data_IF_403000799797
#
_entry.id   IF_403000799797
#
_cell.length_a   1.000
_cell.length_b   1.000
_cell.length_c   1.000
_cell.angle_alpha   90.00
_cell.angle_beta   90.00
_cell.angle_gamma   90.00
#
_symmetry.space_group_name_H-M   'P 1'
#
loop_
_entity.id
_entity.type
_entity.pdbx_description
1 polymer ?
#
# COMPACT_ATOMS: atom_id res chain seq x y z
N UNK A 1 -10.22 16.88 34.68
CA UNK A 1 -8.91 17.67 34.20
C UNK A 1 -10.05 18.43 33.07
N UNK A 2 -10.05 19.76 32.85
CA UNK A 2 -11.01 20.85 31.99
C UNK A 2 -10.66 20.52 30.78
N UNK A 3 -11.30 20.06 29.84
CA UNK A 3 -10.80 20.06 28.36
C UNK A 3 -10.97 21.87 27.95
N UNK A 4 -9.26 22.13 27.24
CA UNK A 4 -9.46 23.38 27.46
C UNK A 4 -10.25 23.52 25.81
N UNK A 5 -11.51 24.67 26.35
CA UNK A 5 -12.01 25.21 25.12
C UNK A 5 -11.55 25.79 24.08
N UNK A 6 -11.16 25.27 23.07
CA UNK A 6 -10.96 25.89 21.73
C UNK A 6 -11.95 27.34 21.17
N UNK A 7 -11.54 27.83 21.31
CA UNK A 7 -12.56 28.93 19.96
C UNK A 7 -11.89 29.99 18.91
N UNK A 8 -12.75 29.52 18.13
CA UNK A 8 -12.42 29.79 16.99
C UNK A 8 -13.27 31.23 15.92
N UNK A 9 -12.77 31.37 15.27
CA UNK A 9 -13.54 32.96 14.55
C UNK A 9 -14.57 32.39 13.96
N UNK A 10 -13.84 31.72 13.26
CA UNK A 10 -15.02 30.78 12.11
C UNK A 10 -14.98 28.92 12.26
N UNK A 11 -16.12 28.17 11.76
CA UNK A 11 -16.33 27.11 11.80
C UNK A 11 -14.73 26.57 11.03
N UNK A 12 -14.78 25.35 11.92
CA UNK A 12 -13.39 24.78 11.30
C UNK A 12 -14.03 23.17 11.47
N UNK A 13 -13.36 22.16 10.31
CA UNK A 13 -13.91 20.96 10.21
C UNK A 13 -12.88 20.48 11.11
N UNK A 14 -13.47 19.25 11.49
CA UNK A 14 -12.40 18.19 12.21
C UNK A 14 -11.64 17.41 10.99
N UNK A 15 -9.97 16.94 11.28
CA UNK A 15 -9.20 16.36 10.31
C UNK A 15 -9.00 15.37 10.94
N UNK A 16 -8.81 14.54 10.18
CA UNK A 16 -8.65 12.40 10.42
C UNK A 16 -7.65 12.18 9.47
N UNK A 17 -6.78 11.41 9.93
CA UNK A 17 -5.97 10.54 8.67
C UNK A 17 -7.11 8.98 8.51
N UNK A 18 -6.42 8.66 7.53
CA UNK A 18 -6.47 7.34 6.92
C UNK A 18 -5.72 6.47 6.47
N UNK A 19 -5.17 5.80 6.97
CA UNK A 19 -4.15 4.79 6.72
C UNK A 19 -4.17 3.61 5.55
N UNK A 20 -4.16 3.65 4.06
CA UNK A 20 -4.27 2.23 3.11
C UNK A 20 -2.98 1.46 3.09
N UNK A 21 -3.08 0.48 3.61
CA UNK A 21 -1.58 0.00 4.41
C UNK A 21 -2.02 -1.77 3.22
N UNK A 22 -0.91 -1.46 2.25
CA UNK A 22 -1.01 -2.41 1.73
C UNK A 22 -0.30 -3.58 1.99
N UNK A 23 -0.28 -5.01 2.01
CA UNK A 23 0.52 -5.88 2.55
C UNK A 23 0.61 -6.93 0.97
N UNK A 24 1.84 -7.45 1.26
CA UNK A 24 2.06 -8.71 0.18
C UNK A 24 2.93 -9.92 0.91
N UNK A 25 2.13 -10.67 0.82
CA UNK A 25 2.12 -12.43 0.47
C UNK A 25 3.01 -12.77 -1.07
N UNK A 26 3.76 -13.95 -0.71
CA UNK A 26 3.83 -14.21 -1.97
C UNK A 26 3.46 -15.58 -2.24
N UNK A 27 2.02 -16.26 -1.37
CA UNK A 27 1.15 -17.23 -1.47
C UNK A 27 0.07 -16.42 -1.28
N UNK A 28 -0.62 -15.15 -1.04
CA UNK A 28 -2.12 -14.69 -0.88
C UNK A 28 -1.81 -13.68 -1.63
N UNK A 29 -1.18 -13.13 -2.55
CA UNK A 29 -0.54 -12.22 -3.04
C UNK A 29 -0.92 -10.66 -2.37
N UNK A 30 -1.27 -9.60 -3.21
CA UNK A 30 -1.60 -7.86 -2.51
C UNK A 30 -2.96 -8.32 -1.58
N UNK A 31 -2.65 -7.70 -0.59
CA UNK A 31 -3.55 -7.27 0.50
C UNK A 31 -3.62 -6.22 1.16
N UNK A 32 -4.90 -5.26 1.75
CA UNK A 32 -5.09 -4.44 2.62
C UNK A 32 -5.31 -4.59 3.92
N UNK A 33 -4.49 -3.74 5.00
CA UNK A 33 -5.03 -4.21 6.31
C UNK A 33 -6.28 -3.17 6.80
N UNK A 34 -7.41 -3.64 7.49
CA UNK A 34 -8.55 -3.03 7.62
C UNK A 34 -8.89 -3.44 9.03
N UNK A 35 -9.46 -2.31 10.11
CA UNK A 35 -9.85 -2.46 11.11
C UNK A 35 -11.48 -2.36 11.42
N UNK A 36 -11.94 -3.53 12.16
CA UNK A 36 -13.21 -3.72 12.44
C UNK A 36 -13.93 -2.72 13.38
N UNK A 37 -14.50 -1.77 13.04
CA UNK A 37 -15.24 -0.70 14.27
C UNK A 37 -15.87 -0.83 15.36
N UNK A 38 -15.37 -0.54 16.38
CA UNK A 38 -16.28 -0.81 17.29
C UNK A 38 -17.25 0.18 17.64
N UNK A 39 -17.29 1.63 17.20
CA UNK A 39 -17.72 2.84 18.33
C UNK A 39 -19.20 2.71 16.81
N UNK A 40 -19.72 3.77 17.07
CA UNK A 40 -20.56 4.68 15.83
C UNK A 40 -20.14 5.64 15.68
N UNK A 41 -20.39 6.33 14.38
CA UNK A 41 -20.97 5.68 13.47
C UNK A 41 -20.48 4.18 12.32
N UNK A 42 -21.15 3.33 11.99
CA UNK A 42 -20.85 2.24 11.28
C UNK A 42 -19.72 0.97 12.13
N UNK A 43 -20.62 1.19 13.27
CA UNK A 43 -20.43 -0.01 14.49
C UNK A 43 -20.32 -1.33 13.50
N UNK A 44 -19.36 -2.39 13.71
CA UNK A 44 -19.22 -3.57 13.26
C UNK A 44 -18.64 -3.69 11.58
N UNK A 45 -18.57 -2.65 10.93
CA UNK A 45 -18.20 -2.49 9.50
C UNK A 45 -16.34 -2.72 9.56
N UNK A 46 -15.61 -2.86 8.25
CA UNK A 46 -14.51 -2.76 7.93
C UNK A 46 -14.29 -1.09 7.70
N UNK A 47 -13.05 -0.19 7.63
CA UNK A 47 -12.67 1.02 7.76
C UNK A 47 -10.87 0.37 7.47
N UNK A 48 -10.38 1.66 7.11
CA UNK A 48 -9.06 1.84 7.53
C UNK A 48 -8.42 2.13 8.56
N UNK A 49 -7.62 2.10 9.29
CA UNK A 49 -6.58 2.50 10.51
C UNK A 49 -6.57 3.70 10.21
N UNK A 50 -7.05 4.68 11.25
CA UNK A 50 -7.43 6.34 11.44
C UNK A 50 -8.00 6.75 12.14
N UNK A 51 -7.89 8.23 12.80
CA UNK A 51 -8.86 9.10 13.56
C UNK A 51 -8.22 10.13 13.73
N UNK A 52 -8.77 11.06 14.27
CA UNK A 52 -9.09 12.37 14.65
C UNK A 52 -7.53 13.05 14.96
N UNK A 53 -6.61 14.26 14.45
CA UNK A 53 -5.78 14.71 14.57
C UNK A 53 -5.95 15.24 15.85
N UNK A 54 -5.00 14.91 16.51
CA UNK A 54 -4.88 16.16 18.19
C UNK A 54 -4.60 17.28 17.77
N UNK A 55 -4.42 18.15 18.67
CA UNK A 55 -3.93 19.50 17.95
C UNK A 55 -1.71 19.96 18.34
N UNK A 56 -1.44 18.62 19.07
CA UNK A 56 -0.02 18.89 19.21
C UNK A 56 0.45 18.03 18.21
N UNK A 57 -0.04 17.17 17.44
CA UNK A 57 0.37 16.26 16.51
C UNK A 57 0.42 16.72 15.10
N UNK A 58 0.93 16.36 14.09
CA UNK A 58 1.43 16.66 12.72
C UNK A 58 0.18 15.41 12.09
N UNK A 59 -0.14 15.55 10.89
CA UNK A 59 -0.82 14.50 10.05
C UNK A 59 -0.20 13.25 9.92
N UNK A 60 0.78 13.43 9.49
CA UNK A 60 1.85 12.08 10.01
C UNK A 60 2.41 11.00 10.78
N UNK A 61 2.49 12.02 11.89
CA UNK A 61 2.56 11.47 13.55
C UNK A 61 1.20 11.15 14.00
N UNK A 62 -0.16 11.80 13.45
CA UNK A 62 -1.02 11.08 14.04
C UNK A 62 -1.67 9.26 13.07
N UNK A 63 -1.37 9.46 11.65
CA UNK A 63 -1.15 8.48 10.89
C UNK A 63 -0.85 7.63 11.86
N UNK A 64 0.67 7.70 11.74
CA UNK A 64 1.78 6.51 12.38
C UNK A 64 0.99 6.10 13.98
N UNK A 65 0.47 6.88 14.67
CA UNK A 65 0.13 6.71 16.26
C UNK A 65 -1.50 5.83 15.73
N UNK A 66 -2.30 6.17 14.98
CA UNK A 66 -3.54 5.47 14.74
C UNK A 66 -3.20 4.07 14.09
N UNK A 67 -2.43 4.30 13.16
CA UNK A 67 -1.78 2.44 12.84
C UNK A 67 -1.39 1.91 13.55
N UNK A 68 -0.28 2.19 15.09
CA UNK A 68 0.16 1.82 15.83
C UNK A 68 -0.93 1.18 16.96
N UNK A 69 -1.82 1.99 17.42
CA UNK A 69 -2.98 2.13 18.62
C UNK A 69 -3.77 0.94 18.02
N UNK A 70 -4.22 0.97 16.75
CA UNK A 70 -5.09 -0.11 16.19
C UNK A 70 -5.26 -1.05 15.46
N UNK A 71 -3.46 -1.41 14.91
CA UNK A 71 -2.66 -2.58 14.45
C UNK A 71 -1.75 -3.46 15.16
N UNK A 72 -1.00 -2.68 15.82
CA UNK A 72 0.00 -2.85 16.60
C UNK A 72 1.15 -2.52 15.07
N UNK A 73 0.77 -2.30 14.61
CA UNK A 73 1.55 -2.17 12.93
C UNK A 73 3.13 -1.13 12.99
N UNK A 74 3.98 -1.16 13.54
CA UNK A 74 5.49 0.05 13.48
C UNK A 74 5.86 -0.26 12.08
N UNK A 75 6.84 1.07 12.07
CA UNK A 75 7.36 1.45 10.95
C UNK A 75 7.02 0.99 9.48
N UNK A 76 5.66 1.77 9.30
CA UNK A 76 5.51 1.37 7.95
C UNK A 76 6.25 2.52 7.23
N UNK A 77 6.66 2.04 6.14
CA UNK A 77 6.68 3.78 5.63
C UNK A 77 5.43 4.77 4.84
N UNK A 78 5.17 5.67 5.74
CA UNK A 78 3.92 6.25 5.01
C UNK A 78 4.12 7.19 4.35
N UNK A 79 3.59 7.46 3.25
CA UNK A 79 2.93 8.33 2.22
C UNK A 79 2.21 8.97 1.79
N UNK A 80 2.02 10.10 1.93
CA UNK A 80 0.58 11.46 1.67
C UNK A 80 0.54 11.05 0.34
N UNK A 81 -1.39 10.63 -0.14
CA UNK A 81 -1.03 10.30 -1.20
C UNK A 81 -2.34 11.63 -1.14
N UNK A 82 -3.40 11.76 -0.66
CA UNK A 82 -4.44 12.40 -1.29
C UNK A 82 -5.09 13.38 0.24
N UNK A 83 -6.33 14.03 -0.12
CA UNK A 83 -7.26 14.43 0.37
C UNK A 83 -8.58 14.53 0.26
N UNK A 84 -9.72 13.81 1.23
CA UNK A 84 -10.26 13.56 0.92
C UNK A 84 -11.51 14.49 1.75
N UNK A 85 -12.63 15.54 0.88
CA UNK A 85 -13.33 16.86 1.47
C UNK A 85 -14.84 16.55 1.26
N UNK A 86 -15.04 15.91 0.73
CA UNK A 86 -16.48 15.39 0.35
C UNK A 86 -17.43 15.90 1.44
N UNK A 87 -18.15 16.81 1.33
CA UNK A 87 -19.17 17.65 2.51
C UNK A 87 -19.69 16.57 3.34
N UNK A 88 -20.57 15.46 3.01
CA UNK A 88 -21.11 14.25 3.62
C UNK A 88 -20.28 12.86 3.74
N UNK A 89 -19.10 12.92 3.65
CA UNK A 89 -17.81 12.16 3.60
C UNK A 89 -18.40 11.30 5.21
N UNK A 90 -18.64 12.39 6.32
CA UNK A 90 -18.83 11.52 7.76
C UNK A 90 -19.98 11.97 7.99
N UNK A 91 -21.02 11.04 8.92
CA UNK A 91 -22.58 11.59 8.87
C UNK A 91 -22.25 12.42 10.37
N UNK A 92 -21.61 12.42 11.46
CA UNK A 92 -21.36 13.12 12.20
C UNK A 92 -21.11 14.45 12.47
N UNK A 93 -20.26 15.19 11.56
CA UNK A 93 -19.82 16.41 11.26
C UNK A 93 -19.20 16.81 10.53
N UNK A 94 -18.29 18.32 9.93
CA UNK A 94 -17.88 18.50 9.01
C UNK A 94 -16.37 18.07 9.12
N UNK A 95 -15.78 17.11 8.32
CA UNK A 95 -14.22 16.57 8.61
C UNK A 95 -14.09 16.15 7.12
N UNK A 96 -12.30 16.38 6.68
CA UNK A 96 -11.32 16.47 5.99
C UNK A 96 -10.64 15.43 6.78
N UNK A 97 -10.54 14.34 5.66
CA UNK A 97 -8.67 13.13 5.93
C UNK A 97 -8.17 13.58 5.01
N UNK A 98 -6.49 13.08 5.41
CA UNK A 98 -5.27 13.39 5.12
C UNK A 98 -5.08 11.64 4.94
N UNK A 99 -5.03 11.16 3.62
CA UNK A 99 -4.91 9.82 3.56
C UNK A 99 -3.23 9.48 3.06
N UNK A 100 -3.07 8.13 3.79
CA UNK A 100 -1.90 7.67 3.97
C UNK A 100 -1.61 6.61 3.29
N UNK A 101 -0.77 6.09 1.95
CA UNK A 101 -0.77 4.53 2.12
C UNK A 101 0.92 4.24 2.37
N UNK A 102 0.97 3.17 2.51
CA UNK A 102 2.29 2.41 2.86
C UNK A 102 1.78 0.60 1.94
N UNK A 103 3.48 0.20 1.57
CA UNK A 103 3.31 -1.30 1.17
C UNK A 103 4.18 -1.77 1.67
N UNK A 104 4.16 -2.12 2.84
CA UNK A 104 4.80 -3.74 3.51
C UNK A 104 4.14 -4.91 3.31
N UNK A 105 5.34 -6.25 3.96
CA UNK A 105 5.37 -7.55 4.10
C UNK A 105 3.95 -7.65 4.85
N UNK A 106 3.31 -8.43 4.63
CA UNK A 106 2.41 -9.17 5.61
C UNK A 106 2.79 -9.65 6.91
N UNK A 107 2.24 -9.21 8.09
CA UNK A 107 2.75 -9.34 9.83
C UNK A 107 1.59 -10.13 10.19
N UNK A 108 2.00 -10.54 11.05
CA UNK A 108 0.87 -10.16 12.33
C UNK A 108 0.22 -9.05 13.16
N UNK A 109 -1.11 -8.85 13.07
CA UNK A 109 -1.26 -7.70 13.34
C UNK A 109 -2.76 -7.82 14.80
N UNK A 110 -3.26 -6.95 15.50
CA UNK A 110 -3.66 -7.37 16.78
C UNK A 110 -4.49 -6.11 16.74
N UNK A 111 -6.11 -5.93 16.60
CA UNK A 111 -7.14 -5.25 17.13
C UNK A 111 -6.63 -4.47 18.65
N UNK A 112 -6.40 -3.00 18.56
CA UNK A 112 -6.62 -2.45 19.75
C UNK A 112 -7.41 -1.03 20.04
N UNK A 113 -7.57 -0.73 21.12
CA UNK A 113 -8.03 0.33 21.07
C UNK A 113 -9.75 0.39 21.06
N UNK A 114 -9.88 1.00 19.56
CA UNK A 114 -11.54 1.26 19.47
C UNK A 114 -11.92 0.45 18.41
N UNK A 115 -10.62 -0.34 17.70
CA UNK A 115 -10.74 -1.15 17.01
C UNK A 115 -10.81 -2.99 17.36
N UNK A 116 -12.06 -3.15 16.99
CA UNK A 116 -12.46 -4.12 17.65
C UNK A 116 -11.44 -6.17 17.14
N UNK A 117 -10.81 -5.61 16.04
CA UNK A 117 -10.18 -6.49 15.55
C UNK A 117 -9.34 -5.70 14.22
N UNK A 118 -8.27 -6.15 14.13
CA UNK A 118 -7.62 -5.93 12.55
C UNK A 118 -7.16 -6.87 11.69
N UNK A 119 -6.97 -7.13 10.48
CA UNK A 119 -7.36 -8.03 9.84
C UNK A 119 -6.54 -7.55 8.22
N UNK A 120 -5.86 -8.18 7.75
CA UNK A 120 -5.54 -8.06 6.19
C UNK A 120 -6.85 -8.81 5.60
N UNK A 121 -6.94 -8.19 4.56
CA UNK A 121 -7.99 -8.86 3.54
C UNK A 121 -7.17 -8.99 1.77
N UNK A 122 -7.16 -9.77 1.18
CA UNK A 122 -7.20 -10.10 -0.10
C UNK A 122 -7.73 -8.76 -1.03
N UNK A 123 -7.08 -8.01 -2.13
CA UNK A 123 -7.61 -6.62 -2.85
C UNK A 123 -8.86 -7.86 -3.61
N UNK A 124 -8.37 -9.13 -3.96
CA UNK A 124 -9.65 -9.91 -4.62
C UNK A 124 -11.19 -10.42 -3.59
N UNK A 125 -11.05 -10.29 -2.79
CA UNK A 125 -12.17 -10.53 -1.95
C UNK A 125 -12.53 -9.30 -0.39
N UNK A 126 -12.81 -8.59 -0.78
CA UNK A 126 -12.75 -6.89 0.27
C UNK A 126 -14.50 -7.30 0.82
N UNK A 127 -14.79 -6.87 2.04
CA UNK A 127 -15.68 -6.80 2.75
C UNK A 127 -16.07 -5.30 2.27
N UNK A 128 -17.07 -4.74 2.58
CA UNK A 128 -17.88 -3.34 2.55
C UNK A 128 -17.08 -2.79 3.16
N UNK A 129 -16.79 -1.44 2.90
CA UNK A 129 -16.03 -0.40 3.77
C UNK A 129 -17.24 0.74 4.32
N UNK A 130 -16.90 1.01 5.32
CA UNK A 130 -17.45 2.39 6.29
C UNK A 130 -17.04 3.43 5.37
N UNK A 131 -17.80 4.12 5.33
CA UNK A 131 -17.96 6.23 5.05
C UNK A 131 -17.45 6.07 3.46
N UNK A 132 -16.43 6.71 3.05
CA UNK A 132 -15.79 6.46 1.47
C UNK A 132 -14.80 6.05 1.44
N UNK A 133 -14.46 5.20 2.18
CA UNK A 133 -13.16 4.18 2.13
C UNK A 133 -12.62 3.41 1.19
N UNK A 134 -13.78 2.97 0.32
CA UNK A 134 -13.98 2.37 -1.27
C UNK A 134 -13.30 3.34 -2.32
N UNK A 135 -13.39 4.64 -2.04
CA UNK A 135 -12.90 5.92 -3.24
C UNK A 135 -11.33 5.88 -2.57
N UNK A 136 -11.49 6.29 -1.49
CA UNK A 136 -9.91 6.29 -1.26
C UNK A 136 -9.25 4.96 -1.02
N UNK A 137 -9.71 3.54 -0.76
CA UNK A 137 -8.80 2.72 -1.26
C UNK A 137 -8.50 2.56 -3.08
N UNK A 138 -9.74 2.90 -3.99
CA UNK A 138 -9.31 3.21 -5.34
C UNK A 138 -8.24 4.19 -5.54
N UNK A 139 -8.28 4.90 -4.79
CA UNK A 139 -7.42 6.18 -5.15
C UNK A 139 -5.72 6.07 -4.72
N UNK A 140 -5.95 5.25 -3.57
CA UNK A 140 -4.61 4.98 -2.88
C UNK A 140 -3.55 3.49 -4.12
N UNK A 141 -4.97 2.30 -4.63
CA UNK A 141 -4.55 1.90 -5.31
C UNK A 141 -3.96 2.35 -7.02
N UNK A 142 -4.43 3.03 -7.48
CA UNK A 142 -4.02 4.29 -8.56
C UNK A 142 -2.69 4.67 -8.02
N UNK A 143 -2.55 5.12 -7.24
CA UNK A 143 -1.43 6.04 -6.73
C UNK A 143 0.08 5.07 -7.03
N UNK A 144 -0.60 3.61 -5.80
CA UNK A 144 0.54 2.53 -5.64
C UNK A 144 0.91 1.90 -7.02
N UNK A 145 0.17 1.89 -8.03
CA UNK A 145 0.57 1.59 -9.46
C UNK A 145 1.36 2.46 -10.16
N UNK A 146 1.22 4.22 -10.46
CA UNK A 146 1.94 5.05 -10.87
C UNK A 146 2.92 5.22 -10.38
N UNK A 147 3.18 4.63 -8.88
CA UNK A 147 4.76 4.97 -8.67
C UNK A 147 5.32 3.50 -9.24
N UNK A 148 4.95 2.38 -9.35
CA UNK A 148 5.77 1.39 -10.22
C UNK A 148 6.33 1.89 -11.43
N UNK A 149 5.71 2.85 -12.23
CA UNK A 149 6.25 3.57 -13.44
C UNK A 149 7.27 4.29 -13.21
N UNK A 150 7.85 4.84 -12.17
CA UNK A 150 8.75 6.16 -11.57
C UNK A 150 9.45 5.46 -11.12
N UNK A 151 9.51 4.25 -9.66
CA UNK A 151 10.20 3.86 -8.48
C UNK A 151 9.83 2.69 -8.49
N UNK A 152 11.22 1.62 -8.15
CA UNK A 152 11.04 0.19 -8.42
C UNK A 152 10.55 0.23 -7.45
N UNK A 153 9.32 0.02 -6.75
CA UNK A 153 8.71 -0.49 -5.63
C UNK A 153 9.08 -1.97 -5.14
N UNK A 154 8.49 -2.41 -4.05
CA UNK A 154 8.30 -3.41 -4.20
C UNK A 154 9.68 -4.42 -3.68
N UNK A 155 11.18 -3.78 -3.49
CA UNK A 155 12.40 -4.41 -2.80
C UNK A 155 12.34 -4.97 -1.63
N UNK A 156 11.77 -3.85 -0.98
CA UNK A 156 11.76 -4.00 0.56
C UNK A 156 10.55 -5.16 1.14
N UNK A 157 10.07 -5.52 0.06
CA UNK A 157 9.18 -6.44 0.40
C UNK A 157 9.81 -7.92 0.23
N UNK A 158 10.35 -8.25 -0.70
CA UNK A 158 11.45 -9.12 -0.84
C UNK A 158 12.68 -9.61 0.04
N UNK A 159 12.93 -10.58 0.55
CA UNK A 159 14.31 -10.93 1.01
C UNK A 159 15.50 -10.24 0.35
N UNK A 160 16.64 -10.14 1.27
CA UNK A 160 17.62 -9.09 0.66
C UNK A 160 18.47 -10.24 -0.88
N UNK A 161 18.35 -11.43 -0.68
CA UNK A 161 18.24 -12.26 -1.80
C UNK A 161 17.42 -13.08 -2.20
N UNK A 162 16.92 -12.48 -3.46
CA UNK A 162 15.89 -13.11 -4.32
C UNK A 162 15.78 -13.66 -5.91
N UNK A 163 14.57 -13.92 -6.39
CA UNK A 163 14.88 -14.83 -8.00
C UNK A 163 14.04 -13.89 -8.72
N UNK A 164 14.07 -13.77 -9.74
CA UNK A 164 13.87 -12.78 -10.92
C UNK A 164 12.39 -13.17 -10.64
N UNK A 165 11.60 -14.35 -10.21
CA UNK A 165 10.30 -14.90 -10.14
C UNK A 165 9.71 -14.26 -9.25
N UNK A 166 10.24 -13.94 -8.40
CA UNK A 166 9.92 -13.62 -7.19
C UNK A 166 9.38 -11.88 -6.84
N UNK A 167 10.29 -11.39 -7.97
CA UNK A 167 10.25 -10.00 -8.57
C UNK A 167 8.87 -9.31 -9.32
N UNK A 168 8.81 -10.24 -10.43
CA UNK A 168 7.84 -10.42 -11.38
C UNK A 168 6.31 -10.64 -10.73
N UNK A 169 6.06 -11.32 -9.94
CA UNK A 169 5.24 -11.53 -9.20
C UNK A 169 4.34 -10.40 -8.29
N UNK A 170 5.32 -10.02 -7.54
CA UNK A 170 4.71 -8.47 -6.79
C UNK A 170 4.53 -7.56 -7.78
N UNK A 171 5.40 -7.82 -8.83
CA UNK A 171 4.59 -6.25 -10.12
C UNK A 171 3.42 -6.80 -10.72
N UNK A 172 3.22 -8.18 -11.20
CA UNK A 172 2.27 -8.74 -11.46
C UNK A 172 1.04 -8.44 -10.18
N UNK A 173 1.06 -8.56 -9.19
CA UNK A 173 0.12 -8.44 -8.40
C UNK A 173 -0.30 -7.23 -8.35
N UNK A 174 0.72 -5.80 -8.58
CA UNK A 174 0.04 -4.53 -8.07
C UNK A 174 -0.12 -3.73 -9.29
N UNK A 175 0.16 -4.61 -10.94
CA UNK A 175 -0.47 -4.42 -11.45
C UNK A 175 -1.65 -4.62 -12.40
N UNK A 176 -1.78 -6.20 -12.02
CA UNK A 176 -2.92 -6.85 -12.50
C UNK A 176 -3.00 -7.16 -13.69
N UNK A 177 -1.62 -7.39 -14.14
CA UNK A 177 -1.14 -7.87 -15.60
C UNK A 177 -0.40 -9.23 -15.51
N UNK A 178 -0.60 -10.21 -16.49
CA UNK A 178 0.79 -11.13 -16.83
C UNK A 178 2.21 -10.54 -16.98
N UNK A 179 3.49 -10.61 -17.45
CA UNK A 179 4.23 -10.61 -18.08
C UNK A 179 5.33 -11.97 -18.55
N UNK A 180 5.63 -11.69 -19.80
CA UNK A 180 6.49 -12.43 -20.31
C UNK A 180 7.98 -12.62 -19.93
N UNK A 181 8.21 -13.88 -19.34
CA UNK A 181 9.22 -13.61 -17.89
C UNK A 181 10.84 -13.03 -18.90
N UNK A 182 11.30 -13.82 -20.19
CA UNK A 182 12.41 -13.33 -20.58
C UNK A 182 12.47 -11.94 -20.66
N UNK A 183 11.21 -10.82 -21.49
CA UNK A 183 10.85 -9.57 -21.18
C UNK A 183 11.11 -8.87 -20.25
N UNK A 184 10.24 -9.40 -18.95
CA UNK A 184 10.31 -8.46 -17.42
C UNK A 184 12.10 -8.76 -17.07
N UNK A 185 12.73 -9.88 -17.32
CA UNK A 185 13.94 -10.06 -16.69
C UNK A 185 14.82 -9.07 -17.56
N UNK A 186 14.27 -9.18 -18.79
CA UNK A 186 15.44 -8.68 -19.82
C UNK A 186 15.75 -6.65 -19.29
N UNK A 187 13.99 -6.14 -19.09
CA UNK A 187 13.98 -5.37 -18.88
C UNK A 187 14.64 -4.32 -17.28
N UNK A 188 14.06 -5.59 -16.24
CA UNK A 188 14.78 -5.46 -14.76
C UNK A 188 16.58 -5.16 -14.68
N UNK A 189 16.54 -6.14 -15.93
CA UNK A 189 18.65 -6.28 -15.69
C UNK A 189 18.79 -4.94 -16.53
N UNK A 190 18.17 -4.75 -17.66
CA UNK A 190 19.01 -3.24 -18.58
C UNK A 190 18.98 -1.85 -17.01
N UNK A 191 17.98 -1.90 -16.10
CA UNK A 191 18.33 -0.97 -15.36
C UNK A 191 19.36 -0.83 -14.48
N UNK A 192 20.07 -2.23 -14.38
CA UNK A 192 21.57 -1.77 -13.59
C UNK A 192 21.59 -1.87 -12.55
N UNK A 193 20.41 -2.16 -11.72
CA UNK A 193 19.89 -1.95 -10.26
C UNK A 193 19.62 -3.14 -9.50
N UNK A 194 19.52 -4.25 -10.23
CA UNK A 194 20.85 -5.39 -9.98
C UNK A 194 21.84 -6.33 -9.99
N UNK A 195 21.78 -7.03 -8.83
CA UNK A 195 23.06 -7.11 -8.51
C UNK A 195 23.16 -9.39 -8.70
N UNK A 196 23.78 -10.01 -9.63
CA UNK A 196 23.84 -11.40 -9.31
C UNK A 196 24.46 -11.93 -8.20
N UNK A 197 23.62 -12.86 -7.16
CA UNK A 197 24.44 -13.22 -6.41
C UNK A 197 25.32 -14.66 -6.40
N UNK A 198 25.96 -15.17 -6.45
CA UNK A 198 26.52 -16.25 -6.38
C UNK A 198 27.25 -16.44 -7.67
N UNK A 199 27.66 -17.38 -7.90
CA UNK A 199 28.39 -17.90 -9.11
C UNK A 199 27.36 -19.21 -9.52
N UNK A 200 27.01 -18.99 -10.86
CA UNK A 200 25.99 -20.48 -10.96
C UNK A 200 27.50 -21.61 -10.40
N UNK A 201 27.26 -22.69 -10.00
CA UNK A 201 27.89 -23.97 -9.94
C UNK A 201 28.30 -24.21 -11.19
N UNK A 202 29.62 -24.85 -11.69
CA UNK A 202 30.36 -25.17 -12.81
C UNK A 202 29.41 -26.59 -12.94
N UNK A 203 28.44 -26.61 -14.71
CA UNK A 203 28.11 -28.13 -14.53
C UNK A 203 26.34 -27.91 -14.19
N UNK A 204 25.85 -27.14 -13.53
CA UNK A 204 24.70 -27.04 -13.22
C UNK A 204 23.84 -26.30 -14.46
N UNK A 205 22.59 -27.53 -14.43
CA UNK A 205 21.37 -27.50 -15.30
C UNK A 205 20.89 -25.99 -15.63
N UNK A 206 19.98 -25.64 -16.61
CA UNK A 206 19.50 -24.81 -16.88
C UNK A 206 17.93 -23.96 -16.34
N UNK A 207 17.93 -25.09 -15.10
CA UNK A 207 16.93 -25.03 -14.29
C UNK A 207 16.94 -24.06 -13.03
N UNK A 208 18.58 -24.14 -12.11
CA UNK A 208 18.74 -23.00 -10.74
C UNK A 208 18.37 -21.64 -11.52
N UNK A 209 17.49 -20.80 -10.95
CA UNK A 209 17.45 -19.36 -10.99
C UNK A 209 18.63 -18.87 -10.17
N UNK A 210 18.76 -17.88 -11.33
CA UNK A 210 19.95 -16.84 -10.70
C UNK A 210 19.48 -16.39 -9.54
N UNK A 211 19.99 -15.70 -8.68
CA UNK A 211 20.00 -15.27 -7.36
C UNK A 211 20.35 -13.75 -7.31
N UNK A 212 19.66 -12.80 -6.48
CA UNK A 212 19.91 -11.40 -7.24
C UNK A 212 19.55 -10.30 -5.92
N UNK A 213 20.60 -9.31 -5.73
CA UNK A 213 20.35 -8.55 -4.87
C UNK A 213 20.25 -6.96 -5.40
N UNK A 214 19.77 -6.18 -4.58
CA UNK A 214 18.95 -4.90 -4.83
C UNK A 214 20.46 -3.96 -4.29
N UNK A 215 20.89 -3.07 -5.60
CA UNK A 215 21.77 -2.12 -5.21
C UNK A 215 20.92 -0.68 -5.12
N UNK A 216 20.80 -0.09 -4.00
CA UNK A 216 20.59 0.91 -3.76
C UNK A 216 21.14 2.40 -4.00
N UNK A 217 22.11 1.96 -4.08
CA UNK A 217 23.15 3.38 -4.38
C UNK A 217 23.24 3.38 -5.96
N UNK A 218 23.40 2.64 -6.74
CA UNK A 218 22.89 2.46 -7.96
C UNK A 218 21.53 3.14 -8.44
N UNK A 219 20.42 2.68 -7.62
CA UNK A 219 18.86 3.11 -7.77
C UNK A 219 18.81 4.39 -7.24
N UNK A 220 19.53 4.85 -6.47
CA UNK A 220 19.39 6.85 -5.85
C UNK A 220 20.43 7.03 -7.11
N UNK A 221 20.99 7.00 -8.04
CA UNK A 221 21.72 7.15 -8.69
C UNK A 221 20.97 7.56 -10.02
N UNK A 222 20.15 6.90 -10.06
CA UNK A 222 19.10 6.44 -11.27
C UNK A 222 18.14 7.25 -11.20
N UNK A 223 17.39 7.24 -9.96
CA UNK A 223 15.93 8.53 -9.45
C UNK A 223 16.26 10.11 -9.57
N UNK A 224 17.57 10.43 -9.54
CA UNK A 224 18.47 11.81 -9.68
C UNK A 224 18.42 12.07 -11.20
N UNK A 225 19.13 11.01 -12.16
CA UNK A 225 18.69 11.33 -13.23
C UNK A 225 17.05 10.90 -14.46
N UNK A 226 16.55 10.95 -13.58
CA UNK A 226 14.85 10.40 -13.54
C UNK A 226 14.84 8.78 -14.39
N UNK A 227 13.83 7.98 -13.83
CA UNK A 227 13.70 6.91 -14.53
C UNK A 227 12.04 6.65 -14.64
N UNK A 228 12.46 6.07 -15.62
CA UNK A 228 10.64 5.82 -16.14
C UNK A 228 10.81 4.23 -16.61
N UNK A 229 9.90 3.41 -16.35
CA UNK A 229 9.61 2.18 -16.20
C UNK A 229 8.45 2.02 -17.03
N UNK A 230 8.58 1.43 -18.14
CA UNK A 230 7.38 1.47 -18.98
C UNK A 230 7.00 -0.05 -18.76
N UNK A 231 5.93 -1.01 -18.28
CA UNK A 231 5.77 -2.43 -18.25
C UNK A 231 4.30 -2.56 -19.03
N UNK A 232 4.63 -3.18 -20.38
CA UNK A 232 3.78 -3.82 -21.15
C UNK A 232 3.56 -5.30 -21.08
N UNK A 233 2.39 -5.82 -20.75
CA UNK A 233 1.68 -7.07 -19.72
C UNK A 233 0.28 -6.99 -20.60
N UNK A 234 0.13 -8.36 -20.30
CA UNK A 234 -1.34 -9.25 -21.34
C UNK A 234 -2.32 -9.55 -19.74
N UNK A 235 -3.31 -7.95 -19.37
CA UNK A 235 -4.65 -8.44 -18.27
C UNK A 235 -4.64 -10.16 -18.25
N UNK A 236 -4.50 -9.95 -16.51
CA UNK A 236 -4.63 -11.41 -16.31
C UNK A 236 -6.13 -11.25 -16.21
N UNK A 237 -7.05 -12.55 -17.31
CA UNK A 237 -8.51 -13.43 -16.68
C UNK A 237 -8.45 -13.41 -14.99
N UNK A 238 -9.08 -12.43 -14.80
CA UNK A 238 -9.74 -12.89 -13.78
C UNK A 238 -11.00 -13.73 -13.80
N UNK A 239 -11.42 -14.63 -13.10
CA UNK A 239 -12.34 -16.00 -13.45
C UNK A 239 -12.90 -15.21 -12.76
N UNK A 240 -14.24 -14.42 -13.13
CA UNK A 240 -15.30 -13.83 -12.44
C UNK A 240 -15.08 -12.46 -13.18
N UNK A 241 -16.41 -11.99 -13.16
CA UNK A 241 -16.95 -10.64 -13.68
C UNK A 241 -16.86 -9.28 -12.51
N UNK A 242 -15.97 -9.36 -11.88
CA UNK A 242 -15.81 -8.13 -10.73
C UNK A 242 -15.24 -7.17 -12.01
N UNK A 243 -16.66 -6.01 -11.64
CA UNK A 243 -16.72 -4.46 -12.25
C UNK A 243 -15.75 -3.77 -11.68
N UNK A 244 -14.18 -3.47 -11.72
CA UNK A 244 -13.25 -2.94 -11.82
C UNK A 244 -13.22 -2.32 -13.15
N UNK A 245 -13.89 -1.03 -13.72
CA UNK A 245 -13.86 -0.97 -15.03
C UNK A 245 -12.03 -0.18 -14.89
N UNK A 246 -11.29 -0.90 -15.62
CA UNK A 246 -10.25 -1.10 -16.00
C UNK A 246 -10.14 0.01 -17.36
N UNK A 247 -11.15 0.88 -17.74
CA UNK A 247 -11.24 1.76 -18.80
C UNK A 247 -10.77 3.59 -18.99
N UNK A 248 -10.52 3.62 -17.80
CA UNK A 248 -10.35 5.13 -17.37
C UNK A 248 -8.85 5.25 -16.96
N UNK A 249 -7.30 5.06 -17.75
CA UNK A 249 -6.30 5.80 -17.31
C UNK A 249 -6.19 6.18 -19.03
#
# INVERSE_FOLDING_TARGET
MARNAYSYKYPHPAVTTDNVIFGYDCTEGLSVLLIRRGIEPYKGQWAFPGGFLRMEESAEECARRELYEETGLENAPMEQFGCFSAVNRDPRERVITIAYFSLVKVSEVHGGDDAAMAQWFPLSNLPSLAFDHEEILMAAFRRLRERLHFEPVGFDLLPEIFTMPDLQRIYEAILGISFDRRNFASKMLKLGILEEVGSRPEGAGPRIPSHYKFNKEKYLDLKRNGIVLEFQGTLKKTGKDDNIDNTQI
#
